data_IF_770607457445
#
_entry.id   IF_770607457445
#
_cell.length_a   1.000
_cell.length_b   1.000
_cell.length_c   1.000
_cell.angle_alpha   90.00
_cell.angle_beta   90.00
_cell.angle_gamma   90.00
#
_symmetry.space_group_name_H-M   'P 1'
#
loop_
_entity.id
_entity.type
_entity.pdbx_description
1 polymer ?
#
# COMPACT_ATOMS: atom_id res chain seq x y z
N UNK A 1 5.69 20.91 27.73
CA UNK A 1 5.88 21.73 26.82
C UNK A 1 6.29 20.39 25.25
N UNK A 2 4.87 19.64 24.33
CA UNK A 2 5.47 19.13 23.20
C UNK A 2 6.29 20.14 22.19
N UNK A 3 7.64 19.92 22.11
CA UNK A 3 8.17 20.62 20.72
C UNK A 3 7.54 19.91 19.49
N UNK A 4 6.37 19.26 18.98
CA UNK A 4 6.02 18.44 18.16
C UNK A 4 5.32 19.49 17.84
N UNK A 5 5.56 18.18 15.85
CA UNK A 5 4.59 18.91 14.96
C UNK A 5 3.14 18.51 14.84
N UNK A 6 2.38 19.34 14.53
CA UNK A 6 0.43 18.73 14.53
C UNK A 6 0.36 18.50 12.73
N UNK A 7 0.10 17.57 12.80
CA UNK A 7 0.33 17.26 11.09
C UNK A 7 -0.98 17.56 10.64
N UNK A 8 -2.35 17.27 11.60
CA UNK A 8 -3.67 18.22 11.04
C UNK A 8 -3.79 19.54 11.06
N UNK A 9 -3.01 20.77 11.45
CA UNK A 9 -2.87 21.85 11.88
C UNK A 9 -1.59 22.95 11.63
N UNK A 10 -0.75 21.99 11.05
CA UNK A 10 0.66 23.24 11.45
C UNK A 10 1.40 22.98 9.69
N UNK A 11 1.88 24.44 9.34
CA UNK A 11 1.77 24.40 8.43
C UNK A 11 3.55 23.74 7.95
N UNK A 12 3.33 22.71 6.50
CA UNK A 12 4.71 21.74 6.57
C UNK A 12 5.85 22.93 6.17
N UNK A 13 7.29 23.11 6.20
CA UNK A 13 8.18 23.72 6.41
C UNK A 13 9.70 22.80 6.18
N UNK A 14 9.20 21.63 6.23
CA UNK A 14 10.53 20.93 5.89
C UNK A 14 10.43 19.00 5.56
N UNK A 15 11.33 18.56 5.35
CA UNK A 15 10.68 17.29 4.46
C UNK A 15 10.49 16.09 5.21
N UNK A 16 11.09 16.04 6.89
CA UNK A 16 10.07 15.35 7.72
C UNK A 16 8.67 15.83 7.99
N UNK A 17 8.40 16.88 8.35
CA UNK A 17 7.10 16.86 8.30
C UNK A 17 6.63 16.82 7.22
N UNK A 18 6.73 17.14 6.01
CA UNK A 18 5.94 16.27 4.78
C UNK A 18 5.74 14.90 5.18
N UNK A 19 6.81 14.41 5.26
CA UNK A 19 6.61 12.90 5.65
C UNK A 19 5.71 12.40 6.70
N UNK A 20 5.32 13.15 7.81
CA UNK A 20 4.61 13.10 9.15
C UNK A 20 3.22 13.57 8.61
N UNK A 21 2.88 14.45 7.80
CA UNK A 21 1.87 15.00 7.24
C UNK A 21 1.20 13.99 6.39
N UNK A 22 2.06 13.43 5.90
CA UNK A 22 1.46 12.82 4.07
C UNK A 22 1.05 11.34 4.84
N UNK A 23 1.90 11.00 6.32
CA UNK A 23 1.51 9.36 6.58
C UNK A 23 0.25 9.72 7.42
N UNK A 24 -0.22 10.93 8.30
CA UNK A 24 -1.12 11.10 9.18
C UNK A 24 -2.72 10.83 7.86
N UNK A 25 -1.86 11.84 6.51
CA UNK A 25 -3.39 11.91 5.89
C UNK A 25 -4.12 10.65 5.07
N UNK A 26 -2.84 9.50 4.86
CA UNK A 26 -3.15 8.44 4.35
C UNK A 26 -3.85 7.20 5.92
N UNK A 27 -3.26 7.85 6.85
CA UNK A 27 -4.20 7.24 8.10
C UNK A 27 -5.64 7.47 8.03
N UNK A 28 -6.02 8.73 7.98
CA UNK A 28 -7.01 9.49 8.00
C UNK A 28 -8.61 9.14 6.96
N UNK A 29 -7.62 8.47 5.80
CA UNK A 29 -8.01 8.40 4.44
C UNK A 29 -8.55 6.69 4.54
N UNK A 30 -7.87 6.13 5.07
CA UNK A 30 -8.04 4.53 5.19
C UNK A 30 -8.75 4.39 6.33
N UNK A 31 -9.31 5.62 7.54
CA UNK A 31 -9.95 4.86 8.37
C UNK A 31 -9.98 4.66 9.81
N UNK A 32 -7.74 4.51 9.52
CA UNK A 32 -7.04 4.20 10.60
C UNK A 32 -7.08 5.16 11.89
N UNK A 33 -8.08 5.53 12.54
CA UNK A 33 -8.55 6.84 13.24
C UNK A 33 -6.97 6.57 14.71
N UNK A 34 -6.36 5.48 15.27
CA UNK A 34 -6.27 4.85 16.01
C UNK A 34 -4.47 5.31 15.84
N UNK A 35 -4.30 4.83 14.99
CA UNK A 35 -2.86 5.31 14.73
C UNK A 35 -2.43 6.21 13.74
N UNK A 36 -3.47 6.74 13.19
CA UNK A 36 -3.18 8.78 13.29
C UNK A 36 -3.19 9.63 14.40
N UNK A 37 -3.96 9.14 15.56
CA UNK A 37 -3.94 9.64 16.64
C UNK A 37 -2.20 8.83 17.36
N UNK A 38 -2.12 7.96 17.50
CA UNK A 38 -0.58 7.82 18.05
C UNK A 38 0.09 8.11 17.10
N UNK A 39 0.68 8.66 15.94
CA UNK A 39 1.29 9.76 15.27
C UNK A 39 1.29 10.47 15.31
N UNK A 40 0.28 11.76 15.64
CA UNK A 40 0.16 13.34 15.81
C UNK A 40 0.54 13.09 17.84
N UNK A 41 0.13 12.28 18.55
CA UNK A 41 0.89 12.59 19.64
C UNK A 41 1.71 11.95 20.42
N UNK A 42 2.48 11.88 19.30
CA UNK A 42 3.72 11.15 19.52
C UNK A 42 4.63 12.48 19.41
N UNK A 43 5.72 12.30 21.23
CA UNK A 43 6.29 13.49 22.09
C UNK A 43 7.35 14.45 21.07
N UNK A 44 7.99 14.14 19.89
CA UNK A 44 9.02 14.44 19.14
C UNK A 44 8.98 14.14 18.18
N UNK A 45 9.14 15.16 16.61
CA UNK A 45 8.98 15.14 15.64
C UNK A 45 9.87 13.55 14.97
N UNK A 46 10.76 13.74 15.32
CA UNK A 46 11.92 12.59 15.48
C UNK A 46 10.94 11.07 15.50
N UNK A 47 10.47 10.98 16.78
CA UNK A 47 9.52 9.93 16.84
C UNK A 47 8.50 9.99 15.63
N UNK A 48 7.95 10.48 15.78
CA UNK A 48 6.66 11.01 14.82
C UNK A 48 7.38 10.53 12.99
N UNK A 49 8.28 10.85 12.79
CA UNK A 49 8.96 10.72 11.25
C UNK A 49 9.13 9.09 11.35
N UNK A 50 9.60 8.71 12.47
CA UNK A 50 9.82 6.80 12.78
C UNK A 50 8.81 6.23 12.40
N UNK A 51 7.61 6.58 13.03
CA UNK A 51 6.15 5.76 13.05
C UNK A 51 5.48 6.17 11.58
N UNK A 52 5.62 7.39 10.96
CA UNK A 52 5.52 7.53 9.54
C UNK A 52 6.06 6.48 8.56
N UNK A 53 7.34 6.79 9.25
CA UNK A 53 7.74 5.58 7.61
C UNK A 53 7.18 4.12 7.92
N UNK A 54 6.60 3.54 8.81
CA UNK A 54 5.95 2.29 9.30
C UNK A 54 4.68 2.41 8.34
N UNK A 55 4.10 3.50 8.26
CA UNK A 55 2.82 3.68 7.46
C UNK A 55 3.05 3.48 5.74
N UNK A 56 2.58 1.95 5.34
CA UNK A 56 2.53 1.51 3.84
C UNK A 56 2.26 3.04 2.81
N UNK A 57 3.42 2.95 2.00
CA UNK A 57 3.76 3.80 0.69
C UNK A 57 2.42 4.17 0.40
N UNK A 58 1.51 2.80 -0.31
CA UNK A 58 0.38 2.59 -0.92
C UNK A 58 -0.24 1.14 -0.72
N UNK A 59 -1.84 1.09 -0.63
CA UNK A 59 -2.49 0.22 -0.37
C UNK A 59 -3.30 -0.14 -1.50
N UNK A 60 -3.41 -0.87 -2.24
CA UNK A 60 -4.38 -0.81 -3.06
C UNK A 60 -5.89 -1.08 -2.87
N UNK A 61 -6.09 -1.98 -1.75
CA UNK A 61 -7.36 -2.36 -1.54
C UNK A 61 -7.57 -0.68 -0.96
N UNK A 62 -7.19 0.10 -0.48
CA UNK A 62 -7.54 1.62 -0.03
C UNK A 62 -7.58 2.46 -0.28
N UNK A 63 -6.18 3.18 -1.48
CA UNK A 63 -5.99 3.71 -1.90
C UNK A 63 -6.46 4.05 -3.10
N UNK A 64 -6.27 5.13 -3.69
CA UNK A 64 -6.64 5.47 -5.30
C UNK A 64 -4.94 5.91 -5.92
N UNK A 65 -5.09 5.66 -6.95
CA UNK A 65 -4.12 5.65 -8.10
C UNK A 65 -3.76 6.78 -7.98
N UNK A 66 -2.64 7.28 -7.87
CA UNK A 66 -1.74 8.89 -8.40
C UNK A 66 -0.86 8.68 -9.36
N UNK A 67 -0.62 7.30 -9.80
CA UNK A 67 0.58 7.06 -10.53
C UNK A 67 0.69 5.66 -11.22
N UNK A 68 1.29 6.00 -12.20
CA UNK A 68 1.07 4.34 -13.36
C UNK A 68 1.75 3.40 -12.90
N UNK A 69 2.42 3.43 -11.42
CA UNK A 69 3.06 2.56 -10.21
C UNK A 69 2.34 1.97 -10.10
N UNK A 70 1.51 2.76 -9.25
CA UNK A 70 0.24 2.07 -8.27
C UNK A 70 -1.06 1.85 -8.92
N UNK A 71 -1.28 2.56 -10.44
CA UNK A 71 -2.20 1.75 -11.24
C UNK A 71 -2.11 0.68 -11.62
N UNK A 72 -0.17 0.31 -12.12
CA UNK A 72 -0.56 -1.41 -12.33
C UNK A 72 -0.51 -2.11 -11.23
N UNK A 73 -0.17 -1.84 -9.91
CA UNK A 73 -0.13 -2.61 -8.97
C UNK A 73 -1.57 -2.77 -8.27
N UNK A 74 -2.23 -2.17 -8.57
CA UNK A 74 -3.69 -2.35 -8.55
C UNK A 74 -4.50 -2.74 -9.34
N UNK A 75 -4.45 -2.89 -10.40
CA UNK A 75 -4.54 -2.98 -11.67
C UNK A 75 -4.67 -4.95 -11.47
N UNK A 76 -3.31 -5.36 -10.65
CA UNK A 76 -3.00 -6.65 -10.66
C UNK A 76 -3.52 -7.19 -9.44
N UNK A 77 -3.93 -6.49 -8.36
CA UNK A 77 -4.00 -6.85 -6.95
C UNK A 77 -5.69 -7.40 -7.32
N UNK A 78 -6.56 -6.46 -8.21
CA UNK A 78 -7.64 -6.50 -8.44
C UNK A 78 -8.41 -7.89 -9.67
N UNK A 79 -7.10 -8.17 -10.27
CA UNK A 79 -7.27 -9.17 -11.11
C UNK A 79 -6.37 -10.44 -10.49
N UNK A 80 -5.96 -10.58 -9.22
CA UNK A 80 -5.64 -11.20 -8.41
C UNK A 80 -6.72 -11.92 -7.39
N UNK A 81 -7.36 -11.00 -7.21
CA UNK A 81 -8.53 -11.51 -6.55
C UNK A 81 -10.25 -11.88 -7.05
N UNK A 82 -9.86 -11.18 -8.51
CA UNK A 82 -10.64 -11.46 -9.39
C UNK A 82 -10.62 -12.90 -9.73
N UNK A 83 -9.67 -13.63 -10.08
CA UNK A 83 -9.58 -14.95 -10.53
C UNK A 83 -9.05 -15.98 -9.39
N UNK A 84 -9.29 -15.74 -7.74
CA UNK A 84 -9.02 -16.73 -6.61
C UNK A 84 -7.79 -16.46 -5.53
N UNK A 85 -6.85 -15.66 -6.80
CA UNK A 85 -5.42 -15.49 -5.89
C UNK A 85 -5.16 -14.65 -4.91
N UNK A 86 -5.99 -14.79 -4.05
CA UNK A 86 -5.89 -14.19 -2.42
C UNK A 86 -4.73 -14.28 -1.94
N UNK A 87 -3.86 -15.41 -1.57
CA UNK A 87 -2.81 -15.27 -0.73
C UNK A 87 -1.54 -14.54 -1.60
N UNK A 88 -1.68 -14.35 -3.06
CA UNK A 88 -0.92 -13.51 -3.72
C UNK A 88 -1.23 -12.13 -3.71
N UNK A 89 -2.52 -11.87 -3.99
CA UNK A 89 -3.13 -10.14 -3.50
C UNK A 89 -3.03 -10.36 -2.45
N UNK A 90 -2.86 -10.84 -1.57
CA UNK A 90 -2.24 -10.23 0.35
C UNK A 90 -0.75 -10.30 -0.03
N UNK A 91 0.13 -11.10 -0.76
CA UNK A 91 1.48 -10.91 -1.05
C UNK A 91 1.78 -10.13 -1.73
N UNK A 92 1.58 -9.65 -2.43
CA UNK A 92 1.72 -8.25 -3.30
C UNK A 92 1.25 -7.05 -2.58
N UNK A 93 0.09 -6.59 -1.77
CA UNK A 93 0.06 -5.72 -0.78
C UNK A 93 0.53 -5.57 0.33
N UNK A 94 1.30 -6.76 0.65
CA UNK A 94 1.82 -6.81 2.27
C UNK A 94 3.43 -5.78 2.29
N UNK A 95 3.64 -5.48 0.82
CA UNK A 95 5.13 -4.41 0.78
C UNK A 95 4.65 -3.01 0.61
N UNK A 96 5.59 -2.96 1.81
CA UNK A 96 5.73 -1.68 2.78
C UNK A 96 5.28 -0.19 1.80
N UNK A 97 6.35 -0.45 0.35
CA UNK A 97 6.99 0.47 -0.51
C UNK A 97 6.24 0.40 -2.27
N UNK A 98 6.12 1.13 -2.71
CA UNK A 98 5.48 0.95 -3.88
C UNK A 98 6.76 0.13 -4.82
N UNK A 99 7.55 0.48 -4.50
CA UNK A 99 8.96 -0.57 -5.20
C UNK A 99 8.57 -1.51 -4.83
N UNK A 100 8.89 -2.14 -3.39
CA UNK A 100 8.69 -3.33 -3.49
C UNK A 100 7.69 -4.08 -4.05
N UNK A 101 6.23 -3.55 -3.97
CA UNK A 101 4.97 -4.04 -4.50
C UNK A 101 5.11 -4.67 -6.25
N UNK A 102 6.58 -3.23 -6.48
CA UNK A 102 6.61 -3.87 -8.17
C UNK A 102 7.68 -4.54 -8.64
N UNK A 103 8.54 -4.52 -7.24
CA UNK A 103 9.17 -6.22 -7.74
C UNK A 103 8.67 -7.38 -7.41
N UNK A 104 7.83 -7.36 -6.71
CA UNK A 104 6.58 -8.42 -6.42
C UNK A 104 6.12 -8.46 -7.78
N UNK A 105 5.57 -8.13 -7.89
CA UNK A 105 4.82 -7.64 -9.27
C UNK A 105 5.90 -8.46 -10.50
N UNK A 106 6.80 -7.75 -10.58
CA UNK A 106 7.97 -8.38 -11.48
C UNK A 106 8.13 -10.07 -11.51
N UNK A 107 8.28 -10.04 -10.18
CA UNK A 107 8.13 -12.04 -9.82
C UNK A 107 7.09 -12.72 -10.12
N UNK A 108 5.92 -12.18 -9.91
CA UNK A 108 4.61 -13.02 -10.93
C UNK A 108 4.60 -12.77 -11.81
N UNK A 109 5.08 -11.83 -12.79
CA UNK A 109 4.99 -11.48 -14.30
C UNK A 109 5.83 -12.98 -14.72
N UNK A 110 6.97 -13.10 -14.12
CA UNK A 110 7.64 -14.01 -14.72
C UNK A 110 7.88 -15.12 -14.18
N UNK A 111 7.14 -15.87 -13.26
CA UNK A 111 6.78 -16.87 -12.61
C UNK A 111 5.37 -18.15 -13.77
N UNK A 112 4.38 -16.92 -14.01
CA UNK A 112 3.32 -17.30 -14.38
C UNK A 112 3.69 -17.07 -15.80
N UNK A 113 4.19 -15.97 -16.01
CA UNK A 113 4.25 -15.54 -17.78
C UNK A 113 3.35 -14.46 -18.26
N UNK A 114 2.63 -14.02 -17.32
CA UNK A 114 1.23 -13.26 -16.68
C UNK A 114 1.71 -11.90 -17.38
N UNK A 115 1.72 -10.67 -18.40
CA UNK A 115 2.39 -9.47 -18.43
C UNK A 115 1.11 -8.64 -17.80
N UNK A 116 0.10 -8.70 -18.19
CA UNK A 116 -1.14 -7.75 -17.96
C UNK A 116 -1.97 -8.42 -16.72
N UNK A 117 -3.03 -7.73 -16.21
CA UNK A 117 -4.10 -8.41 -15.63
C UNK A 117 -4.84 -9.27 -16.40
N UNK A 118 -4.84 -9.53 -17.61
CA UNK A 118 -5.92 -10.41 -18.82
C UNK A 118 -4.78 -12.06 -18.45
N UNK A 119 -3.92 -11.93 -18.32
CA UNK A 119 -3.08 -12.93 -18.02
C UNK A 119 -2.95 -13.77 -16.82
N UNK A 120 -3.72 -13.31 -16.11
CA UNK A 120 -3.69 -13.37 -14.68
C UNK A 120 -5.02 -14.70 -14.50
N UNK A 121 -6.34 -13.91 -16.07
CA UNK A 121 -7.02 -14.74 -16.23
C UNK A 121 -6.66 -16.27 -17.14
N UNK A 122 -6.12 -16.06 -18.06
CA UNK A 122 -5.52 -16.62 -18.90
C UNK A 122 -4.29 -18.24 -18.39
N UNK A 123 -4.05 -17.62 -17.07
CA UNK A 123 -3.24 -18.62 -16.32
C UNK A 123 -4.03 -19.26 -15.39
N UNK A 124 -5.22 -18.56 -14.64
CA UNK A 124 -6.39 -19.20 -13.71
C UNK A 124 -6.75 -20.50 -14.21
N UNK A 125 -7.18 -19.93 -15.85
CA UNK A 125 -7.89 -21.28 -16.80
C UNK A 125 -6.95 -22.25 -16.94
N UNK A 126 -6.06 -22.40 -17.03
CA UNK A 126 -4.85 -22.74 -17.24
C UNK A 126 -4.09 -23.87 -16.33
N UNK A 127 -3.82 -23.31 -14.89
CA UNK A 127 -3.87 -24.10 -13.92
C UNK A 127 -5.31 -24.99 -13.29
N UNK A 128 -6.29 -24.53 -14.21
CA UNK A 128 -7.63 -25.73 -13.57
C UNK A 128 -8.47 -24.85 -12.77
N UNK A 129 -7.79 -23.63 -12.52
CA UNK A 129 -8.70 -22.87 -11.30
C UNK A 129 -8.98 -23.92 -9.59
N UNK A 130 -8.20 -23.85 -8.69
CA UNK A 130 -8.28 -23.72 -7.58
C UNK A 130 -8.95 -22.86 -7.08
N UNK A 131 -10.14 -21.96 -7.77
CA UNK A 131 -11.13 -21.63 -7.02
C UNK A 131 -11.43 -22.34 -5.77
N UNK A 132 -10.90 -22.52 -4.77
CA UNK A 132 -11.11 -23.17 -3.83
C UNK A 132 -12.76 -23.06 -3.48
N UNK A 133 -13.31 -24.57 -3.97
CA UNK A 133 -14.77 -24.80 -3.02
C UNK A 133 -14.65 -25.74 -1.73
N UNK A 134 -14.33 -24.29 -0.94
CA UNK A 134 -14.38 -24.84 0.56
C UNK A 134 -15.56 -23.90 0.97
#
# INVERSE_FOLDING_TARGET
>A
MSDGFDPETDPVVSSRQATVHSAYTRLRARGEDEAANELRQAETLAEQTRIAREVKEFDPEHDSAQNSSQARIRSMYDALLEHGFEEEAEALRSGDTVNEQERHLAHLRAEWGVSTPTGVAEFADATGGEAASG
#
